data_IF_894100017608
#
_entry.id   IF_894100017608
#
_cell.length_a   1.000
_cell.length_b   1.000
_cell.length_c   1.000
_cell.angle_alpha   90.00
_cell.angle_beta   90.00
_cell.angle_gamma   90.00
#
_symmetry.space_group_name_H-M   'P 1'
#
loop_
_entity.id
_entity.type
_entity.pdbx_description
1 polymer ?
#
# COMPACT_ATOMS: atom_id res chain seq x y z
N UNK A 1 -15.12 -14.76 19.77
CA UNK A 1 -14.96 -13.67 21.35
C UNK A 1 -13.62 -13.45 21.38
N UNK A 2 -12.65 -12.64 20.43
CA UNK A 2 -11.39 -12.72 20.21
C UNK A 2 -10.89 -12.63 21.96
N UNK A 3 -9.85 -13.26 22.34
CA UNK A 3 -9.49 -12.88 23.59
C UNK A 3 -8.95 -11.63 24.12
N UNK A 4 -9.33 -11.03 25.56
CA UNK A 4 -8.56 -9.91 26.05
C UNK A 4 -7.55 -9.67 26.37
N UNK A 5 -6.21 -10.20 25.49
CA UNK A 5 -4.91 -10.71 25.97
C UNK A 5 -4.25 -9.53 25.13
N UNK A 6 -5.02 -9.11 23.68
CA UNK A 6 -4.20 -7.74 22.89
C UNK A 6 -4.18 -6.31 23.84
N UNK A 7 -4.55 -6.08 24.61
CA UNK A 7 -4.96 -4.63 25.29
C UNK A 7 -4.03 -4.73 26.41
N UNK A 8 -3.40 -5.56 26.82
CA UNK A 8 -2.40 -5.41 28.35
C UNK A 8 -0.94 -5.74 27.80
N UNK A 9 -0.35 -5.57 26.20
CA UNK A 9 1.00 -5.70 25.90
C UNK A 9 1.81 -4.15 25.55
N UNK A 10 0.60 -3.15 25.45
CA UNK A 10 0.80 -1.59 25.03
C UNK A 10 1.65 -0.60 25.87
N UNK A 11 1.91 -1.21 26.70
CA UNK A 11 2.86 -0.18 28.37
C UNK A 11 4.15 -0.48 27.82
N UNK A 12 5.12 -0.87 27.45
CA UNK A 12 5.92 -1.12 27.25
C UNK A 12 7.25 -1.29 25.46
N UNK A 13 6.77 -0.26 25.34
CA UNK A 13 7.07 0.55 24.04
C UNK A 13 7.41 1.83 24.03
N UNK A 14 7.38 2.91 24.74
CA UNK A 14 7.12 4.18 24.75
C UNK A 14 9.19 4.15 25.75
N UNK A 15 9.84 4.05 24.36
CA UNK A 15 11.84 3.90 24.76
C UNK A 15 12.10 4.40 23.58
N UNK A 16 12.31 6.18 23.14
CA UNK A 16 12.87 6.60 22.49
C UNK A 16 13.65 5.93 20.81
N UNK A 17 12.98 5.44 20.19
CA UNK A 17 13.69 4.80 18.48
C UNK A 17 12.50 4.09 18.23
N UNK A 18 11.25 3.70 18.24
CA UNK A 18 10.39 3.37 17.59
C UNK A 18 9.74 4.04 15.96
N UNK A 19 10.63 5.02 15.56
CA UNK A 19 10.03 5.89 14.27
C UNK A 19 10.18 5.25 13.65
N UNK A 20 10.66 4.14 12.81
CA UNK A 20 11.02 3.69 11.33
C UNK A 20 11.08 2.35 11.31
N UNK A 21 10.37 1.09 12.88
CA UNK A 21 10.61 0.34 12.32
C UNK A 21 9.35 -0.90 12.78
N UNK A 22 8.13 -0.22 12.48
CA UNK A 22 7.05 -1.33 12.97
C UNK A 22 6.38 -1.15 11.50
N UNK A 23 6.76 -2.30 10.72
CA UNK A 23 5.75 -2.20 9.50
C UNK A 23 4.47 -2.80 10.32
N UNK A 24 3.25 -2.42 10.09
CA UNK A 24 1.84 -2.72 9.87
C UNK A 24 0.96 -3.83 10.84
N UNK A 25 1.23 -2.95 12.15
CA UNK A 25 0.07 -3.75 12.85
C UNK A 25 -1.43 -3.75 12.55
N UNK A 26 -1.79 -3.50 10.93
CA UNK A 26 -2.57 -2.84 10.56
C UNK A 26 -2.91 -3.81 9.34
N UNK A 27 -2.59 -4.72 9.23
CA UNK A 27 -2.47 -6.09 7.73
C UNK A 27 -3.42 -6.87 8.51
N UNK A 28 -4.71 -6.54 8.98
CA UNK A 28 -5.50 -7.49 9.88
C UNK A 28 -6.72 -7.71 9.22
N UNK A 29 -7.05 -6.92 8.68
CA UNK A 29 -8.80 -6.76 8.22
C UNK A 29 -8.87 -6.27 6.54
N UNK A 30 -8.38 -7.56 5.70
CA UNK A 30 -8.74 -7.65 4.06
C UNK A 30 -9.37 -6.72 3.43
N UNK A 31 -8.04 -5.44 3.52
CA UNK A 31 -8.17 -4.19 2.48
C UNK A 31 -7.26 -4.75 1.46
N UNK A 32 -7.47 -4.49 0.17
CA UNK A 32 -6.81 -4.73 -0.81
C UNK A 32 -5.44 -4.11 -0.59
N UNK A 33 -4.08 -4.39 -0.69
CA UNK A 33 -3.01 -3.39 -0.96
C UNK A 33 -2.12 -3.92 -1.51
N UNK A 34 -1.83 -3.61 -3.15
CA UNK A 34 -1.37 -4.49 -4.16
C UNK A 34 -0.17 -3.89 -4.07
N UNK A 35 0.47 -3.16 -3.70
CA UNK A 35 2.06 -2.60 -3.96
C UNK A 35 2.74 -2.83 -2.34
N UNK A 36 2.16 -3.55 -1.44
CA UNK A 36 2.78 -3.54 -0.16
C UNK A 36 2.90 -2.40 0.37
N UNK A 37 2.85 -0.72 0.19
CA UNK A 37 3.16 0.32 0.96
C UNK A 37 2.41 0.48 2.16
N UNK A 38 1.58 0.09 2.12
CA UNK A 38 0.55 0.17 3.34
C UNK A 38 -0.53 1.32 3.22
N UNK A 39 -0.88 1.47 1.36
CA UNK A 39 -1.98 2.52 1.45
C UNK A 39 -2.94 1.62 0.79
N UNK A 40 -4.34 1.39 1.44
CA UNK A 40 -5.08 1.08 0.12
C UNK A 40 -5.20 1.05 -1.12
N UNK A 41 -5.91 0.00 -1.96
CA UNK A 41 -5.85 0.06 -2.92
C UNK A 41 -7.07 1.06 -3.39
N UNK A 42 -7.98 1.23 -2.78
CA UNK A 42 -9.22 2.36 -2.39
C UNK A 42 -8.78 3.88 -2.28
N UNK A 43 -7.85 4.09 -2.02
CA UNK A 43 -7.70 5.03 -1.99
C UNK A 43 -6.30 5.49 -2.62
N UNK A 44 -5.16 4.37 -2.66
CA UNK A 44 -4.29 4.32 -3.71
C UNK A 44 -3.95 5.45 -4.86
N UNK A 45 -3.10 6.17 -4.98
CA UNK A 45 -2.82 7.03 -6.26
C UNK A 45 -2.11 6.30 -7.42
N UNK A 46 -1.55 5.23 -7.25
CA UNK A 46 -0.51 4.39 -7.75
C UNK A 46 -0.36 2.68 -7.09
N UNK A 47 -1.42 2.19 -7.49
CA UNK A 47 -2.02 0.73 -6.95
C UNK A 47 -0.99 -0.17 -6.88
N UNK A 48 0.06 -0.29 -7.92
CA UNK A 48 0.88 -0.65 -8.41
C UNK A 48 2.61 -0.67 -8.06
N UNK A 49 2.44 0.76 -7.60
CA UNK A 49 3.33 1.63 -7.36
C UNK A 49 4.67 1.30 -8.50
N UNK A 50 4.22 1.38 -9.77
CA UNK A 50 5.05 1.22 -10.86
C UNK A 50 5.70 2.65 -11.37
N UNK A 51 4.88 3.97 -10.57
CA UNK A 51 5.36 5.11 -11.13
C UNK A 51 4.70 5.68 -11.54
N UNK A 52 2.81 5.27 -12.63
CA UNK A 52 2.34 5.96 -13.37
C UNK A 52 1.72 5.69 -12.47
N UNK A 53 0.64 7.18 -12.11
CA UNK A 53 -0.42 7.19 -11.22
C UNK A 53 -2.19 6.34 -12.22
N UNK A 54 -2.25 6.06 -11.43
CA UNK A 54 -3.85 5.48 -12.07
C UNK A 54 -4.87 6.05 -12.53
N UNK A 55 -4.76 7.38 -12.36
CA UNK A 55 -5.79 8.39 -13.42
C UNK A 55 -4.72 8.29 -15.26
N UNK A 56 -3.75 8.11 -15.15
CA UNK A 56 -3.09 7.99 -16.55
C UNK A 56 -3.42 6.97 -17.16
N UNK A 57 -2.86 5.54 -16.49
CA UNK A 57 -3.15 4.37 -16.80
C UNK A 57 -4.50 4.17 -17.70
N UNK A 58 -5.70 4.90 -16.52
CA UNK A 58 -7.11 4.60 -16.64
C UNK A 58 -7.28 5.41 -18.57
N UNK A 59 -6.30 6.78 -18.48
CA UNK A 59 -7.08 7.23 -19.83
C UNK A 59 -5.86 6.72 -20.74
N UNK A 60 -4.73 5.78 -20.29
CA UNK A 60 -3.84 5.00 -21.86
C UNK A 60 -4.72 3.83 -21.77
N UNK A 61 -5.60 3.01 -21.23
CA UNK A 61 -5.72 1.98 -21.44
C UNK A 61 -5.11 1.00 -20.98
N UNK A 62 -4.36 0.83 -19.70
CA UNK A 62 -3.45 -0.03 -18.98
C UNK A 62 -3.72 -0.14 -17.96
N UNK A 63 -3.26 -1.58 -16.98
CA UNK A 63 -3.88 -1.81 -16.13
C UNK A 63 -2.90 -1.45 -14.89
N UNK A 64 -4.01 -0.69 -13.75
CA UNK A 64 -3.02 -0.20 -12.65
C UNK A 64 -2.73 -1.36 -11.67
N UNK A 65 -3.53 -2.40 -11.76
CA UNK A 65 -2.80 -3.66 -11.10
C UNK A 65 -2.16 -4.39 -11.12
N UNK A 66 -1.18 -4.01 -12.82
CA UNK A 66 -0.07 -5.08 -13.01
C UNK A 66 1.00 -3.80 -13.06
N UNK A 67 1.80 -4.10 -12.14
CA UNK A 67 3.42 -3.30 -12.00
C UNK A 67 4.29 -3.32 -13.39
N UNK A 68 3.95 -4.02 -15.02
CA UNK A 68 4.15 -4.22 -16.01
C UNK A 68 3.78 -3.88 -16.76
N UNK A 69 2.00 -3.24 -16.75
CA UNK A 69 1.58 -2.58 -17.75
C UNK A 69 1.46 -1.13 -18.11
N UNK A 70 2.48 -0.88 -18.72
CA UNK A 70 2.45 0.40 -19.06
C UNK A 70 2.08 1.88 -20.15
N UNK A 71 1.89 2.61 -19.95
CA UNK A 71 1.43 3.41 -20.90
C UNK A 71 2.87 3.45 -22.20
N UNK A 72 2.06 3.06 -23.17
CA UNK A 72 2.84 3.54 -24.43
C UNK A 72 3.34 4.57 -24.72
N UNK A 73 4.28 5.42 -24.33
CA UNK A 73 5.07 6.97 -24.63
C UNK A 73 5.32 6.96 -25.79
N UNK A 74 5.12 7.05 -26.95
CA UNK A 74 4.97 7.30 -28.03
C UNK A 74 6.16 8.03 -28.52
N UNK A 75 7.39 8.41 -27.33
CA UNK A 75 8.17 9.19 -26.98
C UNK A 75 9.51 8.67 -27.41
N UNK A 76 9.54 7.34 -27.59
CA UNK A 76 10.75 6.57 -27.57
C UNK A 76 10.60 5.94 -29.31
N UNK A 77 10.41 6.97 -30.72
CA UNK A 77 10.56 6.49 -31.93
C UNK A 77 11.64 7.29 -32.31
#
# INVERSE_FOLDING_TARGET
MKPLTAMMSILLAFSVGALVLFPSIYAEEGIPDTDGDGIPDDVDVDIDGDGVPNLEEAVYGTDPYDKTSFPVIEEMR
#
